data_IF_349862544359
#
_entry.id   IF_349862544359
#
_cell.length_a   1.000
_cell.length_b   1.000
_cell.length_c   1.000
_cell.angle_alpha   90.00
_cell.angle_beta   90.00
_cell.angle_gamma   90.00
#
_symmetry.space_group_name_H-M   'P 1'
#
loop_
_entity.id
_entity.type
_entity.pdbx_description
1 polymer ?
#
# COMPACT_ATOMS: atom_id res chain seq x y z
N UNK A 1 15.44 3.66 23.67
CA UNK A 1 14.62 4.86 22.63
C UNK A 1 13.86 4.12 22.13
N UNK A 2 12.28 5.11 22.12
CA UNK A 2 11.48 4.87 21.05
C UNK A 2 11.93 4.51 19.79
N UNK A 3 11.54 3.05 18.87
CA UNK A 3 12.16 3.08 17.83
C UNK A 3 11.30 4.40 17.23
N UNK A 4 11.53 4.38 15.56
CA UNK A 4 10.63 4.88 14.33
C UNK A 4 9.76 3.73 13.96
N UNK A 5 8.10 4.25 13.85
CA UNK A 5 7.01 3.51 12.95
C UNK A 5 7.21 4.61 11.67
N UNK A 6 7.05 3.54 10.52
CA UNK A 6 7.18 4.17 9.25
C UNK A 6 6.08 4.19 9.01
N UNK A 7 4.56 4.72 8.17
CA UNK A 7 3.85 4.50 7.67
C UNK A 7 3.48 4.77 6.26
N UNK A 8 4.64 4.92 5.17
CA UNK A 8 4.34 5.57 4.14
C UNK A 8 5.91 5.18 3.99
N UNK A 9 6.27 4.10 3.56
CA UNK A 9 7.67 3.93 2.21
C UNK A 9 7.47 2.50 1.23
N UNK A 10 8.13 3.31 0.38
CA UNK A 10 8.11 2.26 -0.76
C UNK A 10 9.78 1.03 -0.82
N UNK A 11 10.48 1.16 0.03
CA UNK A 11 11.53 0.13 -0.12
C UNK A 11 12.42 0.72 0.50
N UNK A 12 13.65 0.51 0.29
CA UNK A 12 15.09 0.71 1.46
C UNK A 12 15.77 -0.23 1.14
N UNK A 13 17.36 -0.05 1.66
CA UNK A 13 18.58 -0.81 0.72
C UNK A 13 18.54 -1.33 -0.47
N UNK A 14 17.89 -0.47 -1.22
CA UNK A 14 17.95 -1.40 -2.85
C UNK A 14 17.05 -2.51 -3.05
N UNK A 15 16.27 -2.36 -1.67
CA UNK A 15 14.48 -3.19 -2.18
C UNK A 15 13.40 -2.68 -2.40
N UNK A 16 12.00 -3.53 -2.77
CA UNK A 16 11.04 -2.57 -2.75
C UNK A 16 10.17 -3.52 -2.73
N UNK A 17 8.96 -2.55 -1.44
CA UNK A 17 8.07 -3.69 -1.02
C UNK A 17 6.71 -4.12 -2.57
N UNK A 18 6.25 -4.95 -2.39
CA UNK A 18 5.66 -5.77 -3.07
C UNK A 18 5.93 -6.36 -4.13
N UNK A 19 7.07 -6.27 -4.64
CA UNK A 19 8.01 -6.82 -5.86
C UNK A 19 8.15 -8.14 -5.42
N UNK A 20 8.31 -8.91 -4.37
CA UNK A 20 8.83 -9.79 -4.03
C UNK A 20 8.15 -10.15 -2.62
N UNK A 21 8.50 -11.34 -2.03
CA UNK A 21 8.61 -11.12 -0.17
C UNK A 21 9.85 -11.39 0.32
N UNK A 22 10.94 -11.61 -0.68
CA UNK A 22 12.24 -11.42 -0.05
C UNK A 22 12.28 -9.92 -0.24
N UNK A 23 12.05 -9.38 -1.10
CA UNK A 23 12.35 -7.55 -1.65
C UNK A 23 11.92 -7.45 0.14
N UNK A 24 10.82 -7.41 0.11
CA UNK A 24 9.96 -7.28 1.08
C UNK A 24 10.54 -7.18 2.60
N UNK A 25 10.68 -8.36 2.54
CA UNK A 25 11.67 -8.26 4.10
C UNK A 25 12.94 -7.56 4.25
N UNK A 26 14.20 -7.43 3.07
CA UNK A 26 14.97 -6.91 2.70
C UNK A 26 14.87 -5.25 3.13
N UNK A 27 13.96 -4.80 2.56
CA UNK A 27 13.94 -3.29 2.65
C UNK A 27 13.32 -3.06 4.08
N UNK A 28 12.48 -3.89 4.42
CA UNK A 28 12.21 -3.68 6.25
C UNK A 28 13.25 -3.93 7.12
N UNK A 29 14.09 -4.54 6.99
CA UNK A 29 15.60 -4.85 7.60
C UNK A 29 16.34 -3.64 7.25
N UNK A 30 16.38 -3.40 5.87
CA UNK A 30 17.10 -1.72 5.68
C UNK A 30 16.41 -0.61 6.44
N UNK A 31 15.69 -0.71 6.96
CA UNK A 31 15.24 0.75 7.31
C UNK A 31 15.34 0.55 8.55
N UNK A 32 15.07 -0.91 9.62
CA UNK A 32 15.31 -1.08 10.89
C UNK A 32 17.16 -0.85 11.35
N UNK A 33 17.86 -0.95 10.25
CA UNK A 33 19.05 -0.77 10.64
C UNK A 33 19.47 1.01 10.76
N UNK A 34 18.20 2.04 9.96
CA UNK A 34 18.21 3.21 10.56
C UNK A 34 17.20 3.24 11.70
N UNK A 35 16.69 2.46 12.76
CA UNK A 35 15.68 2.94 13.60
C UNK A 35 14.27 2.68 13.89
N UNK A 36 13.77 2.10 12.31
CA UNK A 36 12.56 1.78 12.74
C UNK A 36 12.15 0.44 12.85
N UNK A 37 11.37 0.29 13.80
CA UNK A 37 10.93 -0.71 14.28
C UNK A 37 9.15 -1.09 13.94
N UNK A 38 8.94 -0.72 13.17
CA UNK A 38 7.56 -1.20 12.48
C UNK A 38 7.18 -0.23 11.52
N UNK A 39 6.67 -0.83 10.00
CA UNK A 39 6.35 -0.48 8.59
C UNK A 39 5.37 -1.04 8.53
N UNK A 40 4.80 0.26 7.48
CA UNK A 40 3.38 -0.03 6.55
C UNK A 40 4.17 0.43 5.10
N UNK A 41 3.87 -1.06 4.40
CA UNK A 41 4.90 -1.10 3.04
C UNK A 41 4.22 -0.38 1.94
N UNK A 42 4.19 0.79 1.48
CA UNK A 42 3.49 1.28 0.38
C UNK A 42 3.57 1.09 -0.97
N UNK A 43 2.63 0.27 -1.97
CA UNK A 43 2.35 -0.07 -2.64
C UNK A 43 2.20 1.32 -3.86
N UNK A 44 2.62 1.32 -4.52
CA UNK A 44 2.62 2.12 -5.51
C UNK A 44 2.49 1.99 -7.28
N UNK A 45 1.87 2.81 -7.61
CA UNK A 45 1.48 2.59 -9.68
C UNK A 45 1.25 1.48 -10.41
N UNK A 46 0.94 0.47 -10.20
CA UNK A 46 0.60 -0.67 -11.29
C UNK A 46 -1.12 -1.08 -11.15
N UNK A 47 -1.22 -1.37 -12.72
CA UNK A 47 -2.61 -1.76 -12.59
C UNK A 47 -3.54 -2.63 -11.65
N UNK A 48 -4.76 -2.02 -11.59
CA UNK A 48 -5.29 -2.87 -9.84
C UNK A 48 -5.38 -4.37 -9.92
N UNK A 49 -4.90 -5.27 -11.24
CA UNK A 49 -4.65 -6.50 -10.87
C UNK A 49 -3.07 -6.96 -10.47
N UNK A 50 -2.02 -6.15 -10.61
CA UNK A 50 -1.01 -6.01 -9.96
C UNK A 50 -0.85 -5.62 -8.55
N UNK A 51 -1.62 -4.12 -8.24
CA UNK A 51 -2.10 -4.15 -6.64
C UNK A 51 -2.24 -5.42 -5.95
N UNK A 52 -3.29 -6.18 -6.11
CA UNK A 52 -3.81 -7.56 -5.99
C UNK A 52 -2.73 -8.33 -5.30
N UNK A 53 -1.78 -9.01 -6.46
CA UNK A 53 -0.92 -9.93 -6.33
C UNK A 53 -0.07 -9.21 -5.48
N UNK A 54 0.37 -7.58 -5.32
CA UNK A 54 0.86 -7.11 -4.22
C UNK A 54 0.89 -7.25 -3.19
N UNK A 55 -0.56 -7.00 -2.52
CA UNK A 55 -0.63 -7.16 -1.72
C UNK A 55 -1.12 -8.79 -0.71
N UNK A 56 -1.05 -9.88 -1.85
CA UNK A 56 -0.91 -11.04 -1.41
C UNK A 56 0.27 -11.10 -1.12
N UNK A 57 1.63 -10.71 -1.77
CA UNK A 57 3.43 -10.63 -1.61
C UNK A 57 3.42 -9.99 -0.30
N UNK A 58 2.60 -8.81 0.29
CA UNK A 58 2.89 -8.10 1.30
C UNK A 58 1.88 -8.94 2.71
N UNK A 59 1.31 -9.35 1.93
CA UNK A 59 0.62 -10.23 3.85
C UNK A 59 1.65 -11.96 4.15
N UNK A 60 2.60 -12.64 3.09
CA UNK A 60 3.28 -13.33 3.25
C UNK A 60 4.60 -12.64 3.85
N UNK A 61 4.77 -12.07 3.55
CA UNK A 61 6.16 -11.02 3.79
C UNK A 61 5.93 -10.83 5.23
N UNK A 62 4.63 -10.25 5.70
CA UNK A 62 4.63 -9.73 7.07
C UNK A 62 3.96 -11.11 8.13
N UNK A 63 3.88 -11.54 7.59
CA UNK A 63 3.91 -13.70 8.45
C UNK A 63 5.12 -13.92 8.43
N UNK A 64 6.38 -13.38 7.86
CA UNK A 64 7.77 -13.77 7.73
C UNK A 64 8.45 -12.83 8.92
N UNK A 65 8.26 -11.70 8.66
CA UNK A 65 8.82 -10.45 9.22
C UNK A 65 7.76 -9.43 9.95
N UNK A 66 8.34 -9.69 11.38
CA UNK A 66 7.60 -8.61 12.25
C UNK A 66 7.86 -7.38 12.19
N UNK A 67 8.84 -6.77 11.81
CA UNK A 67 8.69 -5.74 11.47
C UNK A 67 8.33 -4.65 10.73
N UNK A 68 6.83 -5.55 9.93
CA UNK A 68 6.22 -5.34 8.13
C UNK A 68 5.08 -5.70 9.34
N UNK A 69 4.09 -4.63 9.50
CA UNK A 69 2.71 -4.49 10.14
C UNK A 69 1.56 -4.21 9.43
N UNK A 70 1.68 -4.02 7.72
CA UNK A 70 0.58 -4.54 6.85
C UNK A 70 1.07 -3.35 5.42
N UNK A 71 0.10 -2.77 5.16
CA UNK A 71 0.32 -2.89 3.07
C UNK A 71 -0.46 -0.90 3.31
N UNK A 72 0.13 -0.57 2.69
CA UNK A 72 -0.21 1.02 2.44
C UNK A 72 -0.69 0.99 0.60
N UNK A 73 -1.53 1.30 0.22
CA UNK A 73 -2.21 1.49 -1.18
C UNK A 73 -2.08 3.12 -1.35
N UNK A 74 -1.00 3.55 -2.05
CA UNK A 74 -0.52 4.94 -2.12
C UNK A 74 -1.87 5.42 -3.43
N UNK A 75 -1.98 4.73 -4.42
CA UNK A 75 -2.86 4.83 -5.36
C UNK A 75 -3.38 3.36 -5.30
N UNK A 76 -4.41 3.13 -6.49
CA UNK A 76 -4.89 4.04 -7.64
C UNK A 76 -5.55 5.67 -7.83
N UNK A 77 -6.14 5.79 -6.80
CA UNK A 77 -7.63 6.82 -6.52
C UNK A 77 -7.01 8.21 -6.51
N UNK A 78 -5.95 8.37 -6.95
CA UNK A 78 -5.27 9.84 -7.38
C UNK A 78 -5.82 11.02 -8.41
N UNK A 79 -6.04 11.76 -7.86
CA UNK A 79 -6.46 13.14 -9.14
C UNK A 79 -5.18 12.87 -10.31
N UNK A 80 -5.40 12.87 -10.96
CA UNK A 80 -4.70 12.98 -12.45
C UNK A 80 -3.95 14.56 -12.40
N UNK A 81 -4.38 16.00 -11.93
CA UNK A 81 -3.71 17.10 -11.86
C UNK A 81 -2.62 16.51 -10.45
N UNK A 82 -2.66 15.78 -9.68
CA UNK A 82 -1.85 15.38 -8.92
C UNK A 82 -0.90 14.40 -8.69
N UNK A 83 -0.66 13.84 -9.60
CA UNK A 83 -0.10 12.52 -10.09
C UNK A 83 0.91 12.48 -9.43
N UNK A 84 1.94 13.81 -9.42
CA UNK A 84 3.33 13.60 -8.63
C UNK A 84 4.15 12.73 -9.91
N UNK A 85 4.87 11.71 -9.42
CA UNK A 85 5.44 10.52 -9.99
C UNK A 85 4.55 9.77 -10.77
N UNK A 86 3.41 9.45 -10.54
CA UNK A 86 2.46 8.28 -10.59
C UNK A 86 2.45 8.22 -12.00
N UNK A 87 2.27 7.19 -12.73
CA UNK A 87 1.55 7.28 -13.86
C UNK A 87 0.42 7.52 -14.55
N UNK A 88 -0.38 8.15 -14.73
CA UNK A 88 -1.34 9.00 -15.28
C UNK A 88 -2.30 7.85 -16.03
N UNK A 89 -2.00 7.11 -16.67
CA UNK A 89 -2.63 6.21 -17.45
C UNK A 89 -2.92 4.75 -16.57
N UNK A 90 -2.47 4.62 -15.39
CA UNK A 90 -2.85 4.10 -14.15
C UNK A 90 -3.64 4.23 -13.40
N UNK A 91 -3.78 5.69 -12.96
CA UNK A 91 -4.68 6.35 -12.10
C UNK A 91 -6.17 5.87 -12.44
N UNK A 92 -7.29 5.23 -11.47
CA UNK A 92 -8.57 4.84 -11.29
C UNK A 92 -9.42 6.02 -10.69
N UNK A 93 -10.47 6.05 -11.07
CA UNK A 93 -11.82 6.78 -10.38
C UNK A 93 -12.31 5.50 -9.93
N UNK A 94 -12.69 6.12 -8.33
CA UNK A 94 -12.85 4.66 -7.31
C UNK A 94 -14.73 4.39 -7.95
N UNK A 95 -14.67 2.76 -7.94
CA UNK A 95 -15.60 2.44 -8.51
C UNK A 95 -16.42 1.17 -7.31
N UNK A 96 -17.44 0.64 -7.21
CA UNK A 96 -17.72 0.13 -5.84
C UNK A 96 -17.40 -1.17 -6.38
N UNK A 97 -16.79 -2.14 -7.20
CA UNK A 97 -16.22 -3.16 -8.10
C UNK A 97 -14.67 -3.41 -7.74
N UNK A 98 -13.95 -1.89 -7.61
CA UNK A 98 -12.70 -1.87 -7.59
C UNK A 98 -12.20 -1.69 -6.05
N UNK A 99 -13.37 -1.11 -5.40
CA UNK A 99 -12.84 -0.94 -3.73
C UNK A 99 -13.38 -2.35 -3.41
N UNK A 100 -14.36 -2.93 -4.31
CA UNK A 100 -14.51 -4.69 -3.30
C UNK A 100 -13.31 -5.34 -3.71
N UNK A 101 -13.00 -5.59 -4.72
CA UNK A 101 -11.77 -6.05 -5.06
C UNK A 101 -10.24 -5.72 -4.11
N UNK A 102 -10.21 -4.61 -4.26
CA UNK A 102 -8.86 -3.87 -3.14
C UNK A 102 -9.21 -4.62 -1.97
N UNK A 103 -10.39 -4.44 -1.25
CA UNK A 103 -10.51 -4.69 0.13
C UNK A 103 -9.95 -6.20 0.25
N UNK A 104 -11.03 -6.94 -0.33
CA UNK A 104 -11.04 -8.68 -0.87
C UNK A 104 -9.34 -9.09 -0.55
N UNK A 105 -8.55 -8.60 -1.42
CA UNK A 105 -7.18 -8.79 -1.68
C UNK A 105 -5.80 -8.15 -0.42
N UNK A 106 -6.96 -6.97 0.21
CA UNK A 106 -6.04 -6.35 1.27
C UNK A 106 -6.33 -7.18 2.66
N UNK A 107 -7.57 -8.60 2.78
CA UNK A 107 -7.66 -9.29 3.86
C UNK A 107 -6.91 -9.27 4.96
N UNK A 108 -6.73 -8.57 6.02
CA UNK A 108 -6.25 -8.55 7.04
C UNK A 108 -4.24 -7.72 6.97
N UNK A 109 -4.11 -7.38 5.57
CA UNK A 109 -2.47 -6.76 5.27
C UNK A 109 -3.16 -5.26 5.22
N UNK A 110 -4.10 -4.89 4.59
CA UNK A 110 -4.08 -3.52 4.34
C UNK A 110 -4.27 -2.53 5.57
N UNK A 111 -3.80 -1.73 5.51
CA UNK A 111 -4.12 -1.01 7.03
C UNK A 111 -4.07 0.82 6.41
N UNK A 112 -4.30 0.97 5.26
CA UNK A 112 -4.05 2.76 4.45
C UNK A 112 -4.35 2.68 3.41
N UNK A 113 -5.45 3.59 2.90
CA UNK A 113 -4.90 3.75 1.78
C UNK A 113 -4.82 5.44 1.37
N UNK A 114 -4.45 5.73 0.48
CA UNK A 114 -4.55 7.51 -0.28
C UNK A 114 -5.03 7.55 -1.27
N UNK A 115 -6.04 8.62 -1.13
CA UNK A 115 -7.43 8.78 -2.02
C UNK A 115 -7.47 10.31 -2.09
N UNK A 116 -7.82 11.08 -3.29
CA UNK A 116 -8.08 12.26 -3.87
C UNK A 116 -9.34 12.08 -3.77
N UNK A 117 -10.32 12.76 -2.31
CA UNK A 117 -11.39 13.01 -2.14
C UNK A 117 -12.30 13.39 -3.13
N UNK A 118 -11.79 14.58 -3.86
CA UNK A 118 -12.75 15.15 -5.00
C UNK A 118 -12.52 14.34 -5.85
N UNK A 119 -12.47 12.94 -6.42
CA UNK A 119 -13.09 12.24 -7.51
C UNK A 119 -14.32 11.35 -7.22
N UNK A 120 -15.04 11.46 -8.28
CA UNK A 120 -16.37 10.69 -8.55
C UNK A 120 -16.34 9.23 -7.63
N UNK A 121 -17.39 9.05 -6.79
CA UNK A 121 -17.57 8.09 -5.66
C UNK A 121 -16.62 7.91 -4.72
N UNK A 122 -15.26 9.13 -4.73
CA UNK A 122 -14.45 8.68 -3.43
C UNK A 122 -14.96 8.66 -2.12
N UNK A 123 -15.93 9.99 -1.95
CA UNK A 123 -16.25 9.67 -0.49
C UNK A 123 -16.97 8.56 -0.15
N UNK A 124 -17.68 7.68 -1.17
CA UNK A 124 -18.92 6.52 -0.92
C UNK A 124 -17.17 5.06 -0.56
N UNK A 125 -16.55 5.41 -1.40
CA UNK A 125 -15.06 4.59 -1.27
C UNK A 125 -14.34 4.71 0.31
N UNK A 126 -14.32 5.58 0.45
CA UNK A 126 -13.99 6.25 1.69
C UNK A 126 -14.68 5.43 3.09
N UNK A 127 -15.71 5.74 2.76
CA UNK A 127 -16.88 5.35 4.03
C UNK A 127 -16.78 3.72 3.41
N UNK A 128 -16.85 3.01 2.46
CA UNK A 128 -16.62 1.52 2.23
C UNK A 128 -15.66 1.00 3.03
N UNK A 129 -13.82 1.47 2.80
CA UNK A 129 -12.25 1.34 3.15
C UNK A 129 -12.94 1.65 4.82
N UNK A 130 -13.13 2.77 5.49
CA UNK A 130 -13.17 2.77 6.75
C UNK A 130 -14.27 1.72 7.43
N UNK A 131 -15.30 1.08 6.83
CA UNK A 131 -15.92 0.32 7.39
C UNK A 131 -15.81 -1.31 7.61
N UNK A 132 -14.72 -1.70 6.11
CA UNK A 132 -14.68 -3.29 5.68
C UNK A 132 -12.78 -3.55 5.38
N UNK A 133 -11.92 -2.47 5.57
CA UNK A 133 -10.51 -2.45 5.91
C UNK A 133 -9.60 -2.29 7.09
#
# INVERSE_FOLDING_TARGET
>A
MSGYIDIHSHGGGGFTFGVSVEESIGAARAQHAHGTVAIIGSLVTSPVLTLEQQLGIMREAMAAEPLIVGAHLEDPFLAPERKGAHAPELLEVPSPARVDDLIAAGEGVLRQITIAPELPGALEAIATFRRRA
#
